data_IF_565719252592
#
_entry.id   IF_565719252592
#
_cell.length_a   1.000
_cell.length_b   1.000
_cell.length_c   1.000
_cell.angle_alpha   90.00
_cell.angle_beta   90.00
_cell.angle_gamma   90.00
#
_symmetry.space_group_name_H-M   'P 1'
#
loop_
_entity.id
_entity.type
_entity.pdbx_description
1 polymer ?
#
# COMPACT_ATOMS: atom_id res chain seq x y z
N UNK A 1 -14.56 -7.33 -18.37
CA UNK A 1 -14.87 -6.02 -17.79
C UNK A 1 -14.03 -5.77 -16.64
N UNK A 2 -13.34 -4.57 -16.26
CA UNK A 2 -12.03 -4.74 -14.88
C UNK A 2 -13.05 -4.88 -13.72
N UNK A 3 -12.58 -5.77 -12.68
CA UNK A 3 -13.28 -5.74 -11.71
C UNK A 3 -13.22 -4.56 -10.72
N UNK A 4 -11.93 -2.99 -11.33
CA UNK A 4 -12.04 -1.61 -10.41
C UNK A 4 -12.90 -0.95 -11.22
N UNK A 5 -12.72 0.00 -10.23
CA UNK A 5 -14.04 1.30 -10.88
C UNK A 5 -13.18 1.79 -11.98
N UNK A 6 -13.51 2.54 -12.83
CA UNK A 6 -12.43 3.55 -13.52
C UNK A 6 -12.00 4.76 -13.00
N UNK A 7 -11.85 5.40 -11.73
CA UNK A 7 -11.58 6.05 -11.50
C UNK A 7 -10.50 5.21 -9.98
N UNK A 8 -10.67 3.85 -9.96
CA UNK A 8 -9.30 3.86 -9.30
C UNK A 8 -8.22 3.21 -10.30
N UNK A 9 -8.72 2.44 -11.02
CA UNK A 9 -7.77 2.10 -12.65
C UNK A 9 -6.56 3.28 -13.08
N UNK A 10 -7.54 4.37 -13.01
CA UNK A 10 -6.71 5.82 -13.10
C UNK A 10 -6.08 6.68 -12.12
N UNK A 11 -5.99 5.93 -11.05
CA UNK A 11 -5.17 5.99 -9.75
C UNK A 11 -3.88 5.12 -9.20
N UNK A 12 -4.60 4.36 -9.86
CA UNK A 12 -3.97 3.27 -10.25
C UNK A 12 -2.54 3.09 -10.98
N UNK A 13 -2.74 3.64 -12.06
CA UNK A 13 -1.83 3.88 -13.38
C UNK A 13 -1.27 5.07 -12.44
N UNK A 14 -1.38 6.23 -12.05
CA UNK A 14 -0.84 7.07 -11.78
C UNK A 14 0.21 6.50 -10.65
N UNK A 15 -0.11 6.06 -9.64
CA UNK A 15 -0.08 5.45 -8.44
C UNK A 15 1.12 4.54 -9.16
N UNK A 16 1.51 3.32 -10.50
CA UNK A 16 1.87 2.83 -10.61
C UNK A 16 3.27 3.26 -10.61
N UNK A 17 2.94 4.44 -12.08
CA UNK A 17 4.04 5.73 -12.15
C UNK A 17 4.81 6.49 -10.99
N UNK A 18 4.35 7.43 -9.87
CA UNK A 18 4.58 7.67 -9.13
C UNK A 18 5.28 6.90 -8.23
N UNK A 19 5.02 5.77 -7.95
CA UNK A 19 5.47 4.85 -6.56
C UNK A 19 6.68 3.77 -7.25
N UNK A 20 7.33 3.57 -8.71
CA UNK A 20 7.58 2.68 -9.55
C UNK A 20 8.76 2.43 -8.82
N UNK A 21 9.71 3.39 -8.08
CA UNK A 21 11.01 3.44 -7.47
C UNK A 21 10.79 2.28 -6.44
N UNK A 22 9.97 3.18 -5.82
CA UNK A 22 10.03 2.24 -3.98
C UNK A 22 9.16 0.78 -4.41
N UNK A 23 8.31 0.72 -5.10
CA UNK A 23 8.43 -0.92 -6.12
C UNK A 23 9.32 -1.85 -6.27
N UNK A 24 9.88 -0.89 -6.98
CA UNK A 24 11.65 -1.81 -7.38
C UNK A 24 12.46 -2.19 -6.48
N UNK A 25 12.58 -1.31 -5.48
CA UNK A 25 13.09 -1.18 -4.16
C UNK A 25 12.98 -1.96 -3.30
N UNK A 26 11.68 -2.52 -3.17
CA UNK A 26 11.12 -3.34 -2.01
C UNK A 26 11.03 -4.86 -3.24
N UNK A 27 10.88 -5.15 -4.19
CA UNK A 27 11.16 -6.16 -4.93
C UNK A 27 12.45 -6.81 -5.00
N UNK A 28 13.52 -6.19 -5.24
CA UNK A 28 14.36 -6.13 -5.03
C UNK A 28 15.13 -7.09 -3.47
N UNK A 29 14.46 -6.04 -2.88
CA UNK A 29 15.01 -6.48 -1.23
C UNK A 29 13.70 -8.21 -1.13
N UNK A 30 13.32 -7.83 -1.82
CA UNK A 30 12.30 -9.59 -1.14
C UNK A 30 12.92 -10.60 -2.14
N UNK A 31 13.70 -10.16 -3.17
CA UNK A 31 14.18 -11.62 -4.50
C UNK A 31 15.77 -11.50 -3.43
N UNK A 32 16.29 -10.64 -2.91
CA UNK A 32 17.62 -10.80 -2.44
C UNK A 32 17.60 -11.70 -1.09
N UNK A 33 16.67 -12.24 -0.70
CA UNK A 33 16.35 -12.11 1.06
C UNK A 33 15.45 -13.47 1.10
N UNK A 34 14.77 -14.06 0.38
CA UNK A 34 13.56 -15.38 0.13
C UNK A 34 13.65 -16.08 1.39
N UNK A 35 14.86 -16.54 2.09
CA UNK A 35 14.97 -17.49 3.13
C UNK A 35 14.65 -16.76 4.54
N UNK A 36 14.89 -15.09 4.62
CA UNK A 36 15.17 -14.62 5.83
C UNK A 36 14.20 -13.92 6.11
N UNK A 37 13.78 -13.51 7.52
CA UNK A 37 12.18 -12.92 7.98
C UNK A 37 11.94 -11.51 7.16
N UNK A 38 11.56 -11.59 6.45
CA UNK A 38 10.98 -10.64 5.39
C UNK A 38 10.58 -9.66 5.97
N UNK A 39 9.89 -9.79 7.49
CA UNK A 39 8.87 -8.99 7.97
C UNK A 39 9.79 -7.68 8.58
N UNK A 40 11.70 -8.17 9.07
CA UNK A 40 12.02 -7.32 9.35
C UNK A 40 13.46 -7.21 8.57
N UNK A 41 13.86 -7.46 7.50
CA UNK A 41 14.64 -7.11 6.35
C UNK A 41 14.23 -5.92 5.59
N UNK A 42 13.09 -6.07 4.89
CA UNK A 42 12.83 -5.11 4.23
C UNK A 42 11.87 -4.20 4.75
N UNK A 43 11.57 -3.97 5.77
CA UNK A 43 10.39 -3.20 6.70
C UNK A 43 10.35 -1.76 6.36
N UNK A 44 11.52 -1.14 5.68
CA UNK A 44 11.90 0.31 5.38
C UNK A 44 11.61 0.64 4.32
N UNK A 45 11.53 -0.58 2.94
CA UNK A 45 10.92 -0.49 1.77
C UNK A 45 9.54 -0.60 1.59
N UNK A 46 8.94 -1.70 2.85
CA UNK A 46 7.73 -1.75 2.90
C UNK A 46 6.59 -0.53 2.98
N UNK A 47 7.47 -0.07 4.23
CA UNK A 47 6.96 1.32 4.80
C UNK A 47 7.09 2.57 3.83
N UNK A 48 7.45 2.63 2.81
CA UNK A 48 7.85 3.61 2.32
C UNK A 48 6.57 3.44 0.88
N UNK A 49 6.44 2.10 0.65
CA UNK A 49 5.55 2.19 -0.34
C UNK A 49 4.06 1.91 0.19
N UNK A 50 4.12 1.35 1.31
CA UNK A 50 2.72 1.57 2.18
C UNK A 50 2.35 3.05 2.52
N UNK A 51 3.12 3.57 2.92
CA UNK A 51 2.96 5.68 2.84
C UNK A 51 2.70 5.83 1.28
N UNK A 52 2.81 5.20 0.26
CA UNK A 52 2.59 6.02 -1.39
C UNK A 52 1.39 5.38 -1.05
N UNK A 53 0.84 4.03 -0.53
CA UNK A 53 -0.91 3.59 -0.57
C UNK A 53 -1.36 4.86 0.10
N UNK A 54 -1.15 4.86 1.39
CA UNK A 54 -1.72 5.53 2.90
C UNK A 54 -2.20 7.06 1.56
N UNK A 55 -0.91 7.68 1.24
CA UNK A 55 -1.21 9.43 0.58
C UNK A 55 -2.11 8.76 -0.17
N UNK A 56 -2.04 8.20 -1.16
CA UNK A 56 -2.85 8.19 -2.78
C UNK A 56 -4.28 7.67 -2.53
N UNK A 57 -4.60 6.49 -1.40
CA UNK A 57 -6.11 5.66 -1.70
C UNK A 57 -6.58 5.71 -0.31
N UNK A 58 -5.72 5.80 0.66
CA UNK A 58 -6.61 6.13 2.40
C UNK A 58 -5.91 7.28 3.08
N UNK A 59 -6.13 8.22 2.85
CA UNK A 59 -5.56 9.37 2.96
C UNK A 59 -6.23 10.12 4.36
N UNK A 60 -7.83 9.76 3.94
CA UNK A 60 -8.77 10.02 5.45
C UNK A 60 -8.70 9.75 6.65
N UNK A 61 -8.58 8.27 6.19
CA UNK A 61 -8.01 6.95 7.17
C UNK A 61 -6.42 7.05 7.91
N UNK A 62 -5.71 6.75 7.05
CA UNK A 62 -4.24 7.81 7.91
C UNK A 62 -4.52 9.01 8.32
N UNK A 63 -5.00 10.18 7.88
CA UNK A 63 -4.82 11.49 8.52
C UNK A 63 -5.90 11.09 9.91
N UNK A 64 -6.93 10.44 10.24
CA UNK A 64 -7.66 10.36 11.16
C UNK A 64 -7.28 8.88 12.17
N UNK A 65 -5.92 8.78 11.82
CA UNK A 65 -5.42 7.26 12.59
C UNK A 65 -4.25 8.53 13.17
N UNK A 66 -3.24 9.06 12.24
CA UNK A 66 -2.08 10.62 12.94
C UNK A 66 -2.89 11.40 14.19
N UNK A 67 -3.86 12.14 13.94
CA UNK A 67 -4.84 12.61 14.24
C UNK A 67 -4.73 12.05 16.16
N UNK A 68 -5.32 10.96 15.99
CA UNK A 68 -5.74 9.97 17.18
C UNK A 68 -4.82 9.68 18.17
N UNK A 69 -3.86 9.44 16.87
CA UNK A 69 -2.47 9.12 17.89
C UNK A 69 -1.41 10.17 19.04
N UNK A 70 -1.70 11.25 17.73
CA UNK A 70 -1.46 12.50 18.35
C UNK A 70 -1.78 13.17 19.68
N UNK A 71 -3.16 12.69 19.73
CA UNK A 71 -4.07 13.00 20.52
C UNK A 71 -3.98 12.18 21.86
N UNK A 72 -3.26 10.63 21.59
CA UNK A 72 -3.93 9.59 22.84
C UNK A 72 -2.30 9.47 22.99
N UNK A 73 -1.13 9.68 22.55
CA UNK A 73 0.11 9.58 23.12
C UNK A 73 0.55 8.00 23.03
N UNK A 74 0.82 7.97 24.53
CA UNK A 74 1.57 6.52 24.60
C UNK A 74 0.13 5.25 24.54
N UNK A 75 -0.53 5.95 24.75
CA UNK A 75 -2.40 5.45 24.35
C UNK A 75 -2.58 4.58 23.22
N UNK A 76 -2.15 5.09 22.53
CA UNK A 76 -2.72 5.24 21.05
C UNK A 76 -2.80 4.26 20.64
N UNK A 77 -1.73 2.82 20.87
CA UNK A 77 -2.83 1.48 20.53
C UNK A 77 -3.91 0.93 21.27
N UNK A 78 -4.47 1.54 22.16
CA UNK A 78 -5.75 0.76 22.79
C UNK A 78 -6.65 2.00 22.21
N UNK A 79 -6.19 3.32 22.56
CA UNK A 79 -7.08 4.38 22.53
C UNK A 79 -7.64 5.01 20.94
N UNK A 80 -6.91 4.43 19.68
CA UNK A 80 -7.13 4.65 18.93
C UNK A 80 -7.44 2.87 17.74
N UNK A 81 -7.79 2.56 18.41
CA UNK A 81 -8.63 0.83 17.59
C UNK A 81 -9.16 0.89 16.79
N UNK A 82 -9.64 2.02 16.90
CA UNK A 82 -10.79 2.26 15.59
C UNK A 82 -9.78 2.89 14.40
N UNK A 83 -9.47 4.02 14.46
CA UNK A 83 -8.90 4.07 13.18
C UNK A 83 -7.50 3.43 12.76
N UNK A 84 -7.64 3.06 13.95
CA UNK A 84 -6.16 2.02 12.87
C UNK A 84 -6.92 0.31 12.49
N UNK A 85 -7.81 -0.01 12.45
CA UNK A 85 -8.86 -1.12 11.80
C UNK A 85 -8.76 -0.62 10.41
N UNK A 86 -9.99 0.74 10.56
CA UNK A 86 -10.12 1.57 9.66
C UNK A 86 -9.08 1.59 8.24
N UNK A 87 -7.88 2.11 8.77
CA UNK A 87 -6.62 2.82 7.63
C UNK A 87 -6.57 0.84 7.44
N UNK A 88 -6.20 -0.03 8.12
CA UNK A 88 -5.59 -1.37 7.60
C UNK A 88 -7.05 -2.06 6.65
N UNK A 89 -8.08 -2.03 6.87
CA UNK A 89 -9.32 -2.04 5.75
C UNK A 89 -9.03 -1.46 5.13
N UNK A 90 -9.16 -0.55 4.89
CA UNK A 90 -8.45 0.61 3.96
C UNK A 90 -6.96 0.32 2.77
N UNK A 91 -6.05 -0.09 3.62
CA UNK A 91 -5.16 -0.82 2.86
C UNK A 91 -5.33 -2.00 2.34
N UNK A 92 -5.81 -3.03 3.30
CA UNK A 92 -6.11 -4.59 2.36
C UNK A 92 -6.34 -4.65 1.01
N UNK A 93 -8.06 -3.45 0.92
CA UNK A 93 -8.77 -3.48 -0.08
C UNK A 93 -8.26 -3.11 -0.94
N UNK A 94 -7.03 -1.90 -0.61
CA UNK A 94 -6.54 -1.20 -2.23
C UNK A 94 -5.20 -2.30 -2.60
N UNK A 95 -4.51 -2.77 -1.65
CA UNK A 95 -3.51 -3.99 -1.76
C UNK A 95 -4.01 -4.91 -3.10
N UNK A 96 -5.23 -5.55 -2.67
CA UNK A 96 -6.24 -6.63 -3.43
C UNK A 96 -6.64 -5.61 -4.86
N UNK A 97 -7.31 -4.55 -4.72
CA UNK A 97 -7.03 -3.86 -6.37
C UNK A 97 -6.03 -3.67 -7.26
N UNK A 98 -5.43 -2.97 -6.31
CA UNK A 98 -3.87 -2.59 -7.03
C UNK A 98 -3.06 -4.03 -7.50
N UNK A 99 -3.45 -5.94 -6.98
CA UNK A 99 -3.10 -6.69 -7.42
C UNK A 99 -3.97 -7.30 -8.74
N UNK A 100 -5.53 -7.13 -8.46
CA UNK A 100 -6.21 -6.87 -9.90
C UNK A 100 -5.55 -6.09 -11.04
N UNK A 101 -5.40 -4.88 -10.69
CA UNK A 101 -5.38 -3.70 -11.94
C UNK A 101 -4.03 -4.43 -12.62
N UNK A 102 -3.10 -4.73 -11.53
CA UNK A 102 -1.38 -5.57 -12.12
C UNK A 102 -1.67 -6.37 -12.85
N UNK A 103 -2.37 -7.22 -12.72
CA UNK A 103 -2.71 -8.72 -13.23
C UNK A 103 -3.61 -8.27 -14.87
N UNK A 104 -3.99 -7.72 -14.80
CA UNK A 104 -5.19 -6.96 -15.38
C UNK A 104 -3.90 -6.47 -17.02
N UNK A 105 -3.18 -5.24 -15.93
CA UNK A 105 -2.23 -4.73 -17.33
C UNK A 105 -1.42 -5.66 -17.54
N UNK A 106 -0.75 -6.16 -17.35
CA UNK A 106 0.18 -7.23 -17.08
C UNK A 106 -0.53 -8.28 -18.81
N UNK A 107 -1.50 -8.53 -18.58
CA UNK A 107 -2.26 -9.59 -19.21
C UNK A 107 -2.51 -8.96 -20.77
N UNK A 108 -2.85 -7.58 -20.38
CA UNK A 108 -2.99 -6.63 -21.83
C UNK A 108 -1.63 -6.02 -22.52
N UNK A 109 -0.73 -6.08 -21.60
CA UNK A 109 0.78 -6.03 -21.89
C UNK A 109 2.13 -7.22 -21.68
N UNK A 110 2.35 -8.00 -22.61
CA UNK A 110 2.69 -9.12 -21.99
C UNK A 110 4.57 -8.40 -22.34
N UNK A 111 5.55 -7.25 -23.11
CA UNK A 111 6.07 -7.01 -23.02
C UNK A 111 7.12 -6.42 -21.71
N UNK A 112 6.24 -6.29 -20.58
CA UNK A 112 6.59 -5.17 -19.60
C UNK A 112 6.82 -6.28 -18.03
N UNK A 113 6.76 -7.56 -18.93
CA UNK A 113 6.96 -8.44 -17.49
C UNK A 113 8.54 -8.84 -17.59
#
# INVERSE_FOLDING_TARGET
>A
MSRNTKEFNELAAKFSETYEKQRRDLESCLESRVNDDINFVCQQQKSAYLMGIAQTFCRAEYDAGVKCQRSAGERWATDCFKENVAFGQCTDSTLKKLYVYNIETSKKNPAMS
#
